data_IF_700006481750
#
_entry.id   IF_700006481750
#
_cell.length_a   1.000
_cell.length_b   1.000
_cell.length_c   1.000
_cell.angle_alpha   90.00
_cell.angle_beta   90.00
_cell.angle_gamma   90.00
#
_symmetry.space_group_name_H-M   'P 1'
#
loop_
_entity.id
_entity.type
_entity.pdbx_description
1 polymer ?
#
# COMPACT_ATOMS: atom_id res chain seq x y z
N UNK A 1 -11.02 -4.72 -4.31
CA UNK A 1 -9.66 -5.46 -4.59
C UNK A 1 -8.99 -3.76 -3.96
N UNK A 2 -7.78 -4.91 -3.65
CA UNK A 2 -6.46 -4.40 -2.66
C UNK A 2 -5.53 -4.19 -2.99
N UNK A 3 -4.20 -3.79 -2.49
CA UNK A 3 -3.37 -3.44 -3.06
C UNK A 3 -2.38 -4.36 -2.30
N UNK A 4 -1.26 -5.03 -2.60
CA UNK A 4 -0.03 -5.25 -1.50
C UNK A 4 0.92 -4.92 -1.77
N UNK A 5 1.86 -3.64 -1.45
CA UNK A 5 3.09 -3.69 -1.26
C UNK A 5 4.21 -3.46 -0.32
N UNK A 6 5.38 -4.01 -0.51
CA UNK A 6 6.51 -3.98 0.40
C UNK A 6 7.50 -2.88 -0.23
N UNK A 7 8.16 -2.33 0.91
CA UNK A 7 8.97 -1.25 0.77
C UNK A 7 10.67 -1.48 0.86
N UNK A 8 11.55 -0.44 0.29
CA UNK A 8 12.97 -1.17 0.23
C UNK A 8 13.76 -1.42 1.62
N UNK A 9 12.89 -0.79 2.64
CA UNK A 9 13.13 -1.73 4.19
C UNK A 9 12.42 -2.95 4.65
N UNK A 10 11.85 -3.69 3.59
CA UNK A 10 10.77 -5.14 3.98
C UNK A 10 9.46 -4.34 4.70
N UNK A 11 9.38 -3.14 5.02
CA UNK A 11 7.95 -2.91 5.37
C UNK A 11 6.51 -3.11 4.68
N UNK A 12 5.46 -4.20 5.10
CA UNK A 12 4.47 -4.44 4.35
C UNK A 12 3.48 -3.23 4.42
N UNK A 13 3.16 -3.46 3.54
CA UNK A 13 1.35 -2.54 3.41
C UNK A 13 0.45 -3.02 2.66
N UNK A 14 -1.04 -2.65 2.90
CA UNK A 14 -2.21 -3.19 2.19
C UNK A 14 -2.82 -1.70 1.58
N UNK A 15 -3.22 -1.84 0.40
CA UNK A 15 -4.23 -0.58 0.16
C UNK A 15 -5.52 -0.33 -0.28
N UNK A 16 -6.29 0.85 -0.38
CA UNK A 16 -7.47 0.35 -1.15
C UNK A 16 -7.30 0.72 -2.93
N UNK A 17 -6.50 1.63 -3.19
CA UNK A 17 -5.85 2.43 -4.48
C UNK A 17 -4.40 1.87 -4.74
N UNK A 18 -4.29 1.82 -5.74
CA UNK A 18 -2.87 1.48 -6.25
C UNK A 18 -2.04 2.67 -5.58
N UNK A 19 -0.46 2.47 -4.96
CA UNK A 19 0.04 2.92 -4.31
C UNK A 19 0.72 3.33 -5.43
N UNK A 20 1.85 4.61 -5.24
CA UNK A 20 2.65 5.31 -5.73
C UNK A 20 3.94 5.58 -4.74
N UNK A 21 4.99 5.08 -5.31
CA UNK A 21 6.49 5.04 -4.37
C UNK A 21 6.67 6.43 -4.02
N UNK A 22 6.87 6.79 -3.36
CA UNK A 22 7.40 8.22 -2.56
C UNK A 22 8.58 8.13 -1.93
N UNK A 23 10.11 7.87 -2.81
CA UNK A 23 11.35 8.49 -2.05
C UNK A 23 11.55 7.29 -1.42
N UNK A 24 10.67 6.45 -0.25
CA UNK A 24 11.03 5.22 0.82
C UNK A 24 9.98 4.35 1.13
N UNK A 25 8.77 5.08 0.47
CA UNK A 25 7.16 3.93 1.30
C UNK A 25 6.83 4.15 -0.43
N UNK A 26 5.65 3.47 0.03
CA UNK A 26 4.42 3.42 -1.01
C UNK A 26 3.34 3.90 -0.27
N UNK A 27 2.70 4.71 -0.81
CA UNK A 27 1.50 5.53 -0.64
C UNK A 27 0.92 5.90 -1.40
N UNK A 28 -0.68 5.57 -1.17
CA UNK A 28 -1.99 5.93 -2.06
C UNK A 28 -2.58 7.39 -1.41
N UNK A 29 -2.14 8.40 -1.09
CA UNK A 29 -2.78 9.71 -1.04
C UNK A 29 -3.61 10.18 -1.75
N UNK A 30 -4.68 10.34 -1.60
CA UNK A 30 -6.08 11.54 -2.10
C UNK A 30 -6.25 12.65 -1.34
N UNK A 31 -6.66 13.59 -1.74
CA UNK A 31 -7.46 15.05 -1.58
C UNK A 31 -8.77 14.96 -1.56
N UNK A 32 -9.42 15.13 -0.54
CA UNK A 32 -10.61 15.64 -0.40
C UNK A 32 -11.10 16.74 0.12
N UNK A 33 -12.20 17.69 -0.23
CA UNK A 33 -12.25 19.06 0.05
C UNK A 33 -13.82 18.52 1.21
N UNK A 34 -14.03 19.29 2.18
CA UNK A 34 -14.83 19.26 2.98
C UNK A 34 -15.09 20.50 3.69
N UNK A 35 -16.54 20.98 3.54
CA UNK A 35 -16.67 22.61 3.44
C UNK A 35 -15.25 23.20 3.63
N UNK A 36 -15.19 23.50 1.82
CA UNK A 36 -14.05 24.15 1.67
C UNK A 36 -12.80 24.48 2.18
N UNK A 37 -12.19 23.38 3.14
CA UNK A 37 -11.05 22.86 3.28
C UNK A 37 -10.73 21.91 2.98
N UNK A 38 -9.39 21.52 2.48
CA UNK A 38 -9.01 20.46 1.72
C UNK A 38 -8.14 19.27 2.94
N UNK A 39 -8.27 18.15 2.29
CA UNK A 39 -7.38 17.52 3.19
C UNK A 39 -6.47 16.18 2.48
N UNK A 40 -5.56 15.67 2.92
CA UNK A 40 -4.85 14.36 2.08
C UNK A 40 -5.19 13.07 3.14
N UNK A 41 -5.76 12.26 2.82
CA UNK A 41 -5.98 11.62 3.32
C UNK A 41 -5.11 9.66 2.39
N UNK A 42 -5.05 8.80 3.16
CA UNK A 42 -4.53 7.74 2.90
C UNK A 42 -5.24 6.36 3.19
N UNK A 43 -5.66 5.37 2.19
CA UNK A 43 -5.87 4.16 2.45
C UNK A 43 -4.40 3.02 3.41
N UNK A 44 -3.39 3.58 3.02
CA UNK A 44 -2.41 2.59 3.72
C UNK A 44 -2.39 2.38 4.98
N UNK A 45 -2.52 1.00 5.21
CA UNK A 45 -2.56 0.02 6.38
C UNK A 45 -0.94 -0.53 6.29
N UNK A 46 -0.45 -0.38 7.49
CA UNK A 46 1.17 -1.18 7.69
C UNK A 46 0.58 -2.67 8.28
N UNK A 47 1.45 -3.75 7.77
CA UNK A 47 0.91 -4.88 8.12
C UNK A 47 2.55 -5.79 8.95
N UNK A 48 2.11 -6.79 10.19
CA UNK A 48 3.39 -7.44 10.36
C UNK A 48 3.84 -8.11 9.27
N UNK A 49 5.51 -7.84 10.11
CA UNK A 49 6.02 -9.07 8.67
C UNK A 49 5.56 -10.28 8.75
N UNK A 50 5.41 -10.74 7.23
CA UNK A 50 5.11 -11.98 7.06
C UNK A 50 4.00 -11.85 7.01
N UNK A 51 2.80 -11.03 6.77
CA UNK A 51 1.87 -10.92 6.41
C UNK A 51 1.30 -11.67 4.70
N UNK A 52 1.88 -10.51 3.95
CA UNK A 52 1.98 -10.67 2.79
C UNK A 52 2.28 -12.15 2.09
N UNK A 53 3.37 -12.41 2.33
CA UNK A 53 3.60 -14.02 2.35
C UNK A 53 2.62 -14.79 2.94
N UNK A 54 1.79 -14.68 3.64
CA UNK A 54 0.74 -15.72 4.31
C UNK A 54 -0.28 -15.87 3.10
N UNK A 55 -0.74 -14.54 2.80
CA UNK A 55 -1.76 -13.58 1.81
C UNK A 55 -1.28 -14.61 0.05
N UNK A 56 -0.07 -14.04 -0.44
CA UNK A 56 -0.05 -14.51 -1.50
C UNK A 56 0.50 -16.22 -1.60
N UNK A 57 0.96 -16.78 -0.60
CA UNK A 57 1.43 -18.01 -0.48
C UNK A 57 3.12 -18.03 -0.90
N UNK A 58 3.91 -16.63 -1.38
CA UNK A 58 4.74 -16.40 -1.43
C UNK A 58 5.87 -15.11 -0.96
N UNK A 59 7.11 -15.23 -1.05
CA UNK A 59 7.73 -14.24 -0.45
C UNK A 59 7.88 -12.76 -1.45
N UNK A 60 6.95 -11.56 -1.79
CA UNK A 60 6.81 -10.22 -1.65
C UNK A 60 7.79 -9.60 -2.11
N UNK A 61 8.65 -9.24 -3.47
CA UNK A 61 9.88 -8.38 -3.24
C UNK A 61 9.24 -6.73 -3.82
N UNK A 62 10.27 -6.21 -3.23
CA UNK A 62 10.27 -4.42 -3.71
C UNK A 62 9.96 -4.24 -5.60
N UNK A 63 10.67 -5.06 -6.44
CA UNK A 63 10.52 -4.95 -7.55
C UNK A 63 9.22 -5.09 -7.95
N UNK A 64 8.14 -6.00 -7.35
CA UNK A 64 7.51 -6.76 -8.03
C UNK A 64 5.75 -5.98 -7.26
N UNK A 65 6.20 -5.37 -6.73
CA UNK A 65 5.21 -4.31 -6.05
C UNK A 65 4.75 -3.01 -6.70
N UNK A 66 3.47 -2.34 -6.70
CA UNK A 66 2.55 -3.45 -5.70
C UNK A 66 1.85 -3.94 -6.61
N UNK A 67 0.95 -5.02 -6.17
CA UNK A 67 0.06 -6.60 -6.68
C UNK A 67 -1.10 -6.08 -6.43
N UNK A 68 -1.96 -6.12 -7.27
CA UNK A 68 -3.32 -6.06 -6.74
C UNK A 68 -3.83 -7.43 -6.52
N UNK A 69 -4.21 -7.32 -5.46
CA UNK A 69 -5.54 -8.77 -5.40
C UNK A 69 -6.52 -8.62 -5.44
N UNK A 70 -7.21 -9.98 -6.24
CA UNK A 70 -8.57 -9.70 -6.31
C UNK A 70 -9.29 -11.05 -5.71
N UNK A 71 -10.47 -10.89 -5.58
CA UNK A 71 -11.14 -12.11 -4.73
C UNK A 71 -11.54 -12.67 -6.00
#
# INVERSE_FOLDING_TARGET
MAWLAIDKSNRESIHEYKPTFDTCEWCDDYERSVEGEYFTDSTTIYLPKGTIAKILGRVLTFEESPIEITD
#
